data_IF_599982997115
#
_entry.id   IF_599982997115
#
_cell.length_a   1.000
_cell.length_b   1.000
_cell.length_c   1.000
_cell.angle_alpha   90.00
_cell.angle_beta   90.00
_cell.angle_gamma   90.00
#
_symmetry.space_group_name_H-M   'P 1'
#
loop_
_entity.id
_entity.type
_entity.pdbx_description
1 polymer ?
#
# COMPACT_ATOMS: atom_id res chain seq x y z
N UNK A 1 -37.30 23.24 16.95
CA UNK A 1 -36.61 23.58 18.55
C UNK A 1 -35.96 24.99 18.01
N UNK A 2 -35.37 25.97 19.00
CA UNK A 2 -35.22 27.16 18.92
C UNK A 2 -34.06 27.35 20.09
N UNK A 3 -33.33 27.64 19.72
CA UNK A 3 -31.94 28.36 20.68
C UNK A 3 -31.59 29.47 21.05
N UNK A 4 -31.36 29.99 22.40
CA UNK A 4 -31.53 31.29 22.70
C UNK A 4 -29.96 31.51 22.15
N UNK A 5 -29.01 32.57 21.62
CA UNK A 5 -27.32 32.83 21.68
C UNK A 5 -28.00 34.40 21.67
N UNK A 6 -26.62 35.02 22.84
CA UNK A 6 -26.51 36.38 23.02
C UNK A 6 -27.43 37.99 22.32
N UNK A 7 -27.38 37.16 20.96
CA UNK A 7 -27.98 38.30 20.11
C UNK A 7 -29.16 38.11 19.07
N UNK A 8 -29.86 37.14 19.82
CA UNK A 8 -31.28 36.83 19.30
C UNK A 8 -31.63 34.64 19.58
N UNK A 9 -32.81 34.23 19.07
CA UNK A 9 -33.17 33.65 18.99
C UNK A 9 -32.74 32.83 17.66
N UNK A 10 -32.36 31.07 17.21
CA UNK A 10 -31.81 30.56 16.49
C UNK A 10 -32.84 29.54 16.39
N UNK A 11 -33.54 28.78 14.92
CA UNK A 11 -34.10 27.82 14.69
C UNK A 11 -32.91 27.00 14.49
N UNK A 12 -32.86 25.47 15.10
CA UNK A 12 -31.65 24.84 14.33
C UNK A 12 -31.93 24.07 13.01
N UNK A 13 -31.68 24.02 11.97
CA UNK A 13 -31.57 23.46 10.99
C UNK A 13 -31.32 22.28 10.65
N UNK A 14 -30.16 21.63 11.14
CA UNK A 14 -29.63 20.27 11.29
C UNK A 14 -28.14 20.22 12.35
N UNK A 15 -28.21 18.89 12.74
CA UNK A 15 -27.16 18.87 13.59
C UNK A 15 -26.11 17.79 12.99
N UNK A 16 -24.85 18.59 12.42
CA UNK A 16 -23.42 17.81 12.18
C UNK A 16 -23.02 17.11 12.76
N UNK A 17 -22.06 15.98 12.18
CA UNK A 17 -21.90 14.40 12.30
C UNK A 17 -20.11 15.30 13.39
N UNK A 18 -20.37 14.67 14.91
CA UNK A 18 -18.38 15.25 15.04
C UNK A 18 -17.62 14.48 14.44
N UNK A 19 -16.89 15.53 12.69
CA UNK A 19 -16.13 14.70 12.67
C UNK A 19 -14.59 15.96 12.22
N UNK A 20 -14.62 16.41 13.17
CA UNK A 20 -13.35 17.02 13.65
C UNK A 20 -12.80 16.80 15.23
N UNK A 21 -13.07 15.41 15.24
CA UNK A 21 -12.87 15.26 16.95
C UNK A 21 -10.86 15.00 16.29
N UNK A 22 -10.50 13.74 15.40
CA UNK A 22 -8.79 14.25 14.66
C UNK A 22 -8.34 15.37 14.44
N UNK A 23 -8.91 16.20 14.53
CA UNK A 23 -8.34 17.50 14.04
C UNK A 23 -8.14 18.85 15.43
N UNK A 24 -9.19 18.27 16.09
CA UNK A 24 -9.35 18.77 17.60
C UNK A 24 -8.20 19.44 18.45
N UNK A 25 -6.97 18.10 18.54
CA UNK A 25 -5.85 18.25 19.23
C UNK A 25 -5.07 19.22 18.32
N UNK A 26 -5.22 19.21 17.01
CA UNK A 26 -4.12 20.16 16.26
C UNK A 26 -4.63 21.78 16.50
N UNK A 27 -5.99 21.75 16.99
CA UNK A 27 -6.15 23.00 16.69
C UNK A 27 -6.58 23.64 18.32
N UNK A 28 -6.26 22.60 19.34
CA UNK A 28 -6.41 22.69 20.85
C UNK A 28 -5.72 24.02 21.37
N UNK A 29 -4.99 24.44 20.63
CA UNK A 29 -4.48 25.50 21.19
C UNK A 29 -4.41 27.21 20.65
N UNK A 30 -6.07 26.93 19.75
CA UNK A 30 -6.06 28.31 18.68
C UNK A 30 -7.51 27.60 19.32
N UNK A 31 -8.21 29.29 19.43
CA UNK A 31 -9.83 29.79 19.56
C UNK A 31 -10.50 29.10 18.87
N UNK A 32 -10.18 27.74 17.83
CA UNK A 32 -11.21 27.01 16.37
C UNK A 32 -11.36 25.40 17.73
N UNK A 33 -11.07 25.60 18.72
CA UNK A 33 -11.32 24.36 19.37
C UNK A 33 -13.04 23.62 19.12
N UNK A 34 -13.03 23.13 18.51
CA UNK A 34 -14.78 22.56 18.43
C UNK A 34 -14.95 21.19 19.20
N UNK A 35 -16.07 21.86 20.50
CA UNK A 35 -16.01 20.97 21.20
C UNK A 35 -17.43 20.54 21.05
N UNK A 36 -17.96 19.42 21.84
CA UNK A 36 -19.99 19.12 21.89
C UNK A 36 -20.40 20.28 22.25
N UNK A 37 -20.40 21.91 22.06
CA UNK A 37 -21.73 22.59 22.31
C UNK A 37 -20.83 23.68 21.24
N UNK A 38 -20.37 23.02 20.05
CA UNK A 38 -20.14 24.28 19.24
C UNK A 38 -21.40 24.32 18.44
N UNK A 39 -21.55 25.62 17.91
CA UNK A 39 -22.68 26.30 17.40
C UNK A 39 -22.06 26.53 15.61
N UNK A 40 -22.73 26.13 14.97
CA UNK A 40 -22.40 26.87 13.66
C UNK A 40 -23.37 27.95 13.24
N UNK A 41 -23.00 28.83 12.89
CA UNK A 41 -23.79 30.03 12.46
C UNK A 41 -23.47 30.47 11.18
N UNK A 42 -24.06 30.93 10.14
CA UNK A 42 -23.67 31.72 8.83
C UNK A 42 -22.77 33.21 9.30
N UNK A 43 -22.12 33.28 8.52
CA UNK A 43 -21.32 34.65 8.30
C UNK A 43 -21.54 35.97 7.87
N UNK A 44 -23.04 35.51 6.86
CA UNK A 44 -24.20 36.61 6.68
C UNK A 44 -24.82 36.94 7.80
N UNK A 45 -24.92 36.66 8.90
CA UNK A 45 -25.60 37.12 10.01
C UNK A 45 -24.76 37.99 11.01
N UNK A 46 -25.22 39.29 10.30
CA UNK A 46 -24.04 40.00 10.99
C UNK A 46 -24.14 41.00 12.23
N UNK A 47 -25.68 40.74 12.37
CA UNK A 47 -26.38 40.87 14.01
C UNK A 47 -25.44 40.49 15.28
N UNK A 48 -25.11 39.08 14.71
CA UNK A 48 -24.76 38.41 16.40
C UNK A 48 -22.67 38.58 15.86
N UNK A 49 -22.20 38.76 14.85
CA UNK A 49 -20.70 39.03 14.87
C UNK A 49 -20.65 40.71 15.14
N UNK A 50 -21.66 41.53 14.90
CA UNK A 50 -21.12 43.28 15.97
C UNK A 50 -21.25 43.37 16.46
N UNK A 51 -22.06 42.53 17.36
CA UNK A 51 -22.32 42.64 18.95
C UNK A 51 -21.17 41.99 20.07
N UNK A 52 -20.12 41.18 19.18
CA UNK A 52 -19.30 40.63 20.24
C UNK A 52 -18.30 41.64 20.74
N UNK A 53 -17.98 42.18 22.13
CA UNK A 53 -16.87 43.26 22.41
C UNK A 53 -16.13 42.86 22.77
N UNK A 54 -15.56 44.17 21.43
CA UNK A 54 -13.44 44.00 21.48
C UNK A 54 -12.82 43.00 20.39
N UNK A 55 -13.27 42.70 19.40
CA UNK A 55 -13.06 42.09 18.16
C UNK A 55 -13.15 43.49 17.30
N UNK A 56 -11.52 44.15 16.65
CA UNK A 56 -12.47 44.47 14.79
C UNK A 56 -11.88 43.89 14.08
N UNK A 57 -11.96 42.73 14.53
CA UNK A 57 -12.16 41.98 12.85
C UNK A 57 -12.74 40.48 13.26
N UNK A 58 -13.99 40.00 12.77
CA UNK A 58 -14.53 39.00 13.16
C UNK A 58 -13.98 37.56 12.64
N UNK A 59 -12.99 37.15 12.00
CA UNK A 59 -12.36 36.26 11.56
C UNK A 59 -10.92 35.95 11.95
N UNK A 60 -11.01 34.78 12.42
CA UNK A 60 -9.92 33.78 13.14
C UNK A 60 -9.67 32.53 12.21
N UNK A 61 -10.17 32.50 11.30
CA UNK A 61 -9.56 31.59 10.55
C UNK A 61 -10.62 31.15 8.96
N UNK A 62 -9.77 30.67 7.97
CA UNK A 62 -10.18 30.37 6.54
C UNK A 62 -10.01 29.19 6.63
N UNK A 63 -10.42 28.19 6.23
CA UNK A 63 -10.29 26.80 5.92
C UNK A 63 -10.25 27.07 4.34
N UNK A 64 -9.16 26.52 3.40
CA UNK A 64 -9.02 26.39 2.28
C UNK A 64 -9.03 24.53 2.12
N UNK A 65 -10.06 24.18 1.25
CA UNK A 65 -10.08 23.08 0.90
C UNK A 65 -9.10 22.66 -0.81
N UNK A 66 -7.89 21.95 -0.55
CA UNK A 66 -7.56 21.74 -1.83
C UNK A 66 -8.89 20.66 -2.36
N UNK A 67 -8.69 20.41 -3.95
CA UNK A 67 -9.53 19.48 -4.30
C UNK A 67 -8.41 18.18 -5.16
N UNK A 68 -7.53 18.53 -4.42
CA UNK A 68 -6.62 16.95 -4.60
C UNK A 68 -5.48 17.20 -3.55
N UNK A 69 -5.05 15.92 -2.65
CA UNK A 69 -4.12 16.14 -2.00
C UNK A 69 -2.19 16.44 -2.81
N UNK A 70 -2.11 15.89 -3.69
CA UNK A 70 -1.08 16.38 -4.10
C UNK A 70 -0.70 17.32 -4.94
N UNK A 71 -1.66 18.04 -4.99
CA UNK A 71 -1.70 19.53 -5.38
C UNK A 71 -1.76 20.54 -3.91
N UNK A 72 -2.06 19.61 -2.98
CA UNK A 72 -2.12 20.62 -1.58
C UNK A 72 -0.99 21.48 -1.29
N UNK A 73 0.50 20.65 -1.09
CA UNK A 73 1.53 21.71 -0.86
C UNK A 73 2.26 22.44 -2.16
N UNK A 74 1.57 22.18 -3.53
CA UNK A 74 1.81 23.52 -4.19
C UNK A 74 0.59 24.38 -4.39
N UNK A 75 -0.83 23.97 -4.31
CA UNK A 75 -1.39 25.13 -3.68
C UNK A 75 -1.64 26.36 -2.19
N UNK A 76 -0.83 25.76 -1.07
CA UNK A 76 -0.02 26.32 -0.38
C UNK A 76 1.17 27.24 -0.35
N UNK A 77 2.17 26.96 -1.78
CA UNK A 77 2.76 27.82 -2.04
C UNK A 77 2.50 28.96 -2.75
N UNK A 78 1.27 28.25 -3.81
CA UNK A 78 0.81 29.51 -4.12
C UNK A 78 -0.27 30.28 -3.10
N UNK A 79 -0.70 29.83 -1.91
CA UNK A 79 -1.69 30.91 -1.39
C UNK A 79 -0.85 31.39 -0.18
N UNK A 80 0.48 30.95 0.12
CA UNK A 80 1.45 31.73 0.60
C UNK A 80 1.87 32.96 0.00
N UNK A 81 2.27 32.80 -1.37
CA UNK A 81 2.83 33.89 -2.18
C UNK A 81 1.62 34.99 -2.72
N UNK A 82 0.55 34.62 -2.62
CA UNK A 82 -0.37 35.71 -2.91
C UNK A 82 -1.27 36.91 -1.21
N UNK A 83 -0.73 35.99 -0.07
CA UNK A 83 -1.27 36.33 1.37
C UNK A 83 -0.10 37.04 1.36
N UNK A 84 1.37 36.62 1.68
CA UNK A 84 2.49 37.63 1.39
C UNK A 84 2.85 38.89 1.35
N UNK A 85 1.40 39.21 -0.22
CA UNK A 85 1.43 40.66 -0.31
C UNK A 85 1.76 41.67 0.75
N UNK A 86 2.49 42.97 0.64
CA UNK A 86 2.35 44.01 1.84
C UNK A 86 1.38 44.85 1.46
N UNK A 87 0.54 44.90 0.30
CA UNK A 87 -0.70 45.63 0.24
C UNK A 87 -2.15 44.90 1.01
N UNK A 88 -2.06 44.34 1.93
CA UNK A 88 -2.77 43.10 2.35
C UNK A 88 -3.00 43.55 3.89
N UNK A 89 -1.88 43.88 4.38
CA UNK A 89 -1.81 44.45 5.97
C UNK A 89 -1.86 43.15 6.63
N UNK A 90 -1.84 41.86 6.22
CA UNK A 90 -2.14 40.62 7.12
C UNK A 90 -0.40 40.01 7.29
N UNK A 91 -0.06 40.92 8.71
CA UNK A 91 0.64 40.35 9.77
C UNK A 91 0.30 39.12 10.05
N UNK A 92 1.10 37.95 10.57
CA UNK A 92 1.13 37.18 11.60
C UNK A 92 0.26 35.80 11.55
N UNK A 93 0.36 35.91 10.67
CA UNK A 93 -1.36 34.29 9.68
C UNK A 93 0.01 32.89 10.52
N UNK A 94 -0.62 32.60 10.65
CA UNK A 94 -0.23 30.97 11.14
C UNK A 94 -0.80 30.28 10.35
N UNK A 95 0.00 29.52 9.75
CA UNK A 95 -0.24 28.07 8.70
C UNK A 95 -0.53 26.75 9.37
N UNK A 96 -1.59 26.83 9.83
CA UNK A 96 -2.05 24.84 10.30
C UNK A 96 -2.29 24.16 8.66
N UNK A 97 -1.34 23.26 8.39
CA UNK A 97 -1.86 22.05 7.34
C UNK A 97 -1.90 20.59 8.19
N UNK A 98 -2.88 20.02 7.73
CA UNK A 98 -2.64 19.16 8.75
C UNK A 98 -2.10 17.90 7.90
N UNK A 99 -0.67 18.48 7.47
CA UNK A 99 0.58 17.47 7.09
C UNK A 99 1.06 16.06 7.81
N UNK A 100 0.75 16.78 9.32
CA UNK A 100 1.09 15.09 10.42
C UNK A 100 0.09 14.37 9.85
N UNK A 101 -1.02 14.64 9.23
CA UNK A 101 -1.53 13.24 9.62
C UNK A 101 -1.50 12.36 8.09
N UNK A 102 -0.77 13.46 7.22
CA UNK A 102 -0.69 12.29 6.18
C UNK A 102 0.94 11.85 6.40
N UNK A 103 1.56 12.97 6.74
CA UNK A 103 2.97 11.87 6.80
C UNK A 103 3.09 10.51 8.11
N UNK A 104 2.32 10.98 9.18
CA UNK A 104 2.07 9.62 9.53
C UNK A 104 1.52 8.25 8.76
N UNK A 105 0.52 8.41 8.12
CA UNK A 105 -0.70 7.92 7.36
C UNK A 105 0.87 7.11 6.47
N UNK A 106 1.40 7.91 5.67
CA UNK A 106 2.31 7.14 4.96
C UNK A 106 3.19 6.88 5.55
N UNK A 107 3.92 7.03 6.58
CA UNK A 107 4.87 6.18 7.85
C UNK A 107 4.28 5.06 8.07
N UNK A 108 3.31 4.91 8.10
CA UNK A 108 2.47 3.09 8.79
C UNK A 108 2.20 2.68 7.50
N UNK A 109 1.78 3.28 6.25
CA UNK A 109 1.66 2.34 5.33
C UNK A 109 3.12 1.71 4.64
N UNK A 110 4.27 2.68 4.55
CA UNK A 110 5.55 2.13 4.53
C UNK A 110 5.79 1.02 5.13
N UNK A 111 5.62 1.51 6.78
CA UNK A 111 6.11 0.50 7.69
C UNK A 111 5.36 -0.60 7.20
N UNK A 112 4.42 -0.67 6.89
CA UNK A 112 3.17 -2.16 6.92
C UNK A 112 3.54 -2.83 5.56
N UNK A 113 3.65 -1.79 4.60
CA UNK A 113 4.52 -2.72 3.39
C UNK A 113 6.17 -3.04 3.69
N UNK A 114 6.81 -2.74 4.75
CA UNK A 114 8.31 -3.41 4.68
C UNK A 114 7.86 -4.35 5.56
N UNK A 115 6.98 -4.44 6.58
CA UNK A 115 6.68 -5.86 7.13
C UNK A 115 6.19 -6.99 6.45
N UNK A 116 5.36 -6.74 5.56
CA UNK A 116 4.59 -7.52 4.64
C UNK A 116 5.33 -8.36 3.58
N UNK A 117 6.18 -7.15 3.12
CA UNK A 117 7.41 -7.53 2.16
C UNK A 117 8.58 -8.29 2.57
N UNK A 118 9.11 -8.27 3.67
CA UNK A 118 9.91 -9.07 4.03
C UNK A 118 9.41 -10.56 4.86
N UNK A 119 8.34 -10.73 4.76
CA UNK A 119 7.67 -12.06 5.91
C UNK A 119 7.47 -12.49 3.84
N UNK A 120 6.65 -11.54 2.82
CA UNK A 120 6.45 -12.55 1.76
C UNK A 120 8.23 -12.58 1.13
N UNK A 121 9.15 -12.08 1.61
CA UNK A 121 10.47 -12.54 0.94
C UNK A 121 11.01 -14.18 1.49
N UNK A 122 10.83 -13.82 3.09
CA UNK A 122 10.50 -15.36 3.86
C UNK A 122 9.80 -16.70 3.42
N UNK A 123 8.65 -16.24 2.96
CA UNK A 123 8.18 -17.36 2.16
C UNK A 123 8.37 -17.55 1.13
N UNK A 124 9.10 -16.71 -0.13
CA UNK A 124 9.16 -17.10 -0.78
C UNK A 124 10.74 -17.47 -1.00
N UNK A 125 11.69 -17.37 0.09
CA UNK A 125 12.62 -18.38 0.34
C UNK A 125 12.36 -20.03 0.99
N UNK A 126 11.08 -20.29 1.62
CA UNK A 126 10.87 -21.41 2.16
C UNK A 126 10.37 -22.05 1.08
N UNK A 127 9.37 -21.42 -0.04
CA UNK A 127 8.79 -21.93 -1.21
C UNK A 127 10.20 -22.49 -2.45
N UNK A 128 10.94 -21.82 -2.48
CA UNK A 128 12.38 -21.87 -2.98
C UNK A 128 12.77 -23.49 -2.40
N UNK A 129 13.32 -23.43 -0.91
CA UNK A 129 14.24 -24.33 -0.83
C UNK A 129 13.05 -26.06 -0.72
N UNK A 130 11.49 -25.50 -0.58
CA UNK A 130 10.85 -26.74 -0.95
C UNK A 130 10.45 -27.62 -2.49
N UNK A 131 10.41 -26.64 -3.41
CA UNK A 131 10.54 -26.73 -4.43
C UNK A 131 12.51 -27.51 -5.18
N UNK A 132 13.31 -27.02 -4.12
CA UNK A 132 14.98 -27.52 -4.93
C UNK A 132 14.53 -28.86 -3.84
N UNK A 133 14.43 -29.41 -2.81
CA UNK A 133 14.32 -30.05 -2.32
C UNK A 133 13.27 -31.27 -2.67
N UNK A 134 12.29 -30.76 -3.54
CA UNK A 134 10.87 -31.42 -4.55
C UNK A 134 12.02 -32.28 -6.11
N UNK A 135 12.97 -31.41 -6.57
CA UNK A 135 13.48 -31.54 -7.53
C UNK A 135 14.87 -32.51 -7.39
N UNK A 136 15.82 -32.23 -5.95
CA UNK A 136 16.53 -33.10 -5.76
C UNK A 136 15.90 -34.64 -5.39
N UNK A 137 15.00 -34.64 -4.77
CA UNK A 137 14.13 -36.19 -5.05
C UNK A 137 14.37 -36.76 -6.39
N UNK A 138 13.54 -36.08 -7.04
CA UNK A 138 13.20 -36.13 -8.77
C UNK A 138 14.75 -36.64 -9.17
N UNK A 139 15.13 -36.39 -9.22
CA UNK A 139 16.55 -36.71 -9.65
C UNK A 139 16.90 -37.31 -9.42
N UNK A 140 16.85 -38.16 -8.32
CA UNK A 140 17.22 -39.44 -7.26
C UNK A 140 16.67 -40.94 -8.06
N UNK A 141 15.21 -40.57 -8.26
CA UNK A 141 14.12 -41.46 -8.62
C UNK A 141 14.53 -41.43 -10.55
N UNK A 142 15.23 -40.58 -10.72
CA UNK A 142 15.17 -40.89 -12.55
C UNK A 142 16.18 -41.21 -12.52
N UNK A 143 17.20 -41.64 -12.13
CA UNK A 143 18.74 -41.61 -12.24
C UNK A 143 19.23 -42.90 -13.25
N UNK A 144 18.50 -43.46 -13.51
CA UNK A 144 18.92 -44.47 -14.50
C UNK A 144 18.38 -43.82 -16.36
N UNK A 145 17.43 -43.08 -16.01
CA UNK A 145 16.47 -42.53 -17.02
C UNK A 145 17.69 -41.43 -17.54
N UNK A 146 18.04 -39.97 -16.55
CA UNK A 146 19.26 -39.31 -16.92
C UNK A 146 20.66 -40.31 -17.43
N UNK A 147 21.01 -41.21 -17.04
CA UNK A 147 22.25 -42.11 -17.73
C UNK A 147 22.10 -42.51 -18.81
N UNK A 148 21.22 -43.04 -19.06
CA UNK A 148 20.33 -43.58 -20.25
C UNK A 148 20.60 -42.19 -21.29
N UNK A 149 20.10 -40.88 -21.03
CA UNK A 149 19.89 -39.63 -21.79
C UNK A 149 21.39 -39.42 -22.10
N UNK A 150 22.15 -38.85 -21.49
CA UNK A 150 23.31 -38.61 -20.52
C UNK A 150 24.31 -40.21 -22.13
N UNK A 151 24.30 -41.28 -21.62
CA UNK A 151 24.85 -42.23 -22.93
C UNK A 151 24.64 -42.24 -24.06
N UNK A 152 22.88 -41.62 -24.46
CA UNK A 152 23.12 -41.35 -26.04
C UNK A 152 23.05 -40.03 -26.52
N UNK A 153 24.15 -39.52 -26.08
CA UNK A 153 25.28 -38.05 -26.62
C UNK A 153 24.33 -36.91 -25.60
N UNK A 154 23.65 -37.19 -24.64
CA UNK A 154 23.01 -35.59 -24.23
C UNK A 154 24.02 -35.02 -23.41
N UNK A 155 24.43 -33.88 -23.85
CA UNK A 155 25.13 -32.52 -23.27
C UNK A 155 24.88 -32.35 -21.74
N UNK A 156 26.09 -32.09 -20.90
CA UNK A 156 25.65 -31.92 -19.75
C UNK A 156 24.72 -30.18 -19.26
N UNK A 157 24.65 -29.49 -20.65
CA UNK A 157 24.13 -28.99 -20.60
C UNK A 157 22.06 -28.66 -20.75
N UNK A 158 22.11 -30.00 -21.83
CA UNK A 158 20.74 -29.91 -21.94
C UNK A 158 20.22 -30.24 -20.56
N UNK A 159 20.84 -31.04 -19.80
CA UNK A 159 19.85 -31.79 -18.70
C UNK A 159 20.06 -30.88 -17.81
N UNK A 160 21.04 -29.77 -18.00
CA UNK A 160 20.87 -28.85 -16.82
C UNK A 160 19.33 -27.59 -17.01
N UNK A 161 19.20 -27.41 -18.76
CA UNK A 161 18.48 -26.43 -19.17
C UNK A 161 16.95 -27.50 -18.90
N UNK A 162 16.89 -28.85 -19.45
CA UNK A 162 15.58 -29.34 -18.69
C UNK A 162 15.09 -28.90 -17.39
N UNK A 163 15.80 -29.13 -16.94
CA UNK A 163 15.28 -29.81 -15.05
C UNK A 163 15.73 -28.15 -14.57
N UNK A 164 16.34 -27.06 -15.00
CA UNK A 164 15.70 -25.79 -14.99
C UNK A 164 14.15 -25.55 -15.38
N UNK A 165 13.85 -26.14 -16.63
CA UNK A 165 12.91 -25.40 -17.44
C UNK A 165 11.65 -26.45 -16.50
N UNK A 166 12.14 -27.57 -16.27
CA UNK A 166 10.84 -28.06 -15.41
C UNK A 166 10.56 -27.14 -13.86
N UNK A 167 11.83 -26.82 -12.91
CA UNK A 167 11.37 -25.81 -12.25
C UNK A 167 10.83 -24.60 -12.68
N UNK A 168 11.03 -24.03 -13.33
CA UNK A 168 10.51 -22.63 -13.77
C UNK A 168 8.74 -23.05 -14.23
N UNK A 169 8.93 -24.09 -14.57
CA UNK A 169 7.50 -24.83 -15.02
C UNK A 169 6.53 -24.77 -13.86
N UNK A 170 7.10 -25.29 -12.99
CA UNK A 170 6.40 -25.40 -11.92
C UNK A 170 6.21 -24.47 -11.36
N UNK A 171 7.41 -23.20 -10.94
CA UNK A 171 7.17 -22.06 -10.04
C UNK A 171 6.37 -21.32 -11.19
N UNK A 172 6.23 -21.02 -12.08
CA UNK A 172 4.99 -20.78 -13.05
C UNK A 172 3.66 -21.33 -12.79
N UNK A 173 3.36 -22.47 -12.78
CA UNK A 173 1.86 -22.86 -12.33
C UNK A 173 1.48 -22.73 -11.15
N UNK A 174 2.64 -22.54 -10.12
CA UNK A 174 2.11 -22.02 -8.73
C UNK A 174 1.96 -20.67 -8.62
N UNK A 175 2.75 -19.70 -9.57
CA UNK A 175 2.42 -18.39 -9.68
C UNK A 175 1.12 -17.68 -10.19
N UNK A 176 0.81 -18.96 -11.19
CA UNK A 176 -0.44 -18.54 -11.60
C UNK A 176 -1.56 -19.11 -10.82
N UNK A 177 -1.34 -20.36 -9.99
CA UNK A 177 -2.68 -20.61 -9.53
C UNK A 177 -3.04 -19.95 -8.11
N UNK A 178 -1.49 -19.24 -7.50
CA UNK A 178 -1.52 -18.38 -6.33
C UNK A 178 -2.72 -17.30 -6.83
N UNK A 179 -1.81 -16.17 -7.95
CA UNK A 179 -2.59 -15.31 -7.99
C UNK A 179 -4.09 -15.66 -8.70
N UNK A 180 -4.48 -16.52 -8.99
CA UNK A 180 -5.65 -16.36 -9.91
C UNK A 180 -6.56 -16.96 -8.30
N UNK A 181 -6.20 -17.76 -7.10
CA UNK A 181 -6.88 -17.67 -6.01
C UNK A 181 -6.82 -16.13 -5.29
N UNK A 182 -5.74 -15.68 -5.15
CA UNK A 182 -5.53 -14.33 -4.84
C UNK A 182 -6.86 -13.23 -5.11
N UNK A 183 -6.99 -13.26 -6.83
CA UNK A 183 -8.01 -12.48 -7.01
C UNK A 183 -9.32 -13.01 -6.98
N UNK A 184 -9.80 -14.21 -6.92
CA UNK A 184 -10.89 -14.71 -6.93
C UNK A 184 -11.30 -14.34 -4.86
N UNK A 185 -10.34 -14.68 -4.12
CA UNK A 185 -10.56 -14.49 -2.50
C UNK A 185 -10.75 -12.72 -2.19
N UNK A 186 -9.88 -12.37 -2.81
CA UNK A 186 -10.08 -10.45 -2.75
C UNK A 186 -11.87 -10.15 -3.14
N UNK A 187 -12.06 -10.52 -4.04
CA UNK A 187 -13.37 -10.46 -4.84
C UNK A 187 -14.37 -10.82 -4.08
N UNK A 188 -14.42 -11.93 -3.86
CA UNK A 188 -16.05 -12.54 -2.86
C UNK A 188 -15.56 -12.14 -1.12
N UNK A 189 -14.88 -12.34 -0.40
CA UNK A 189 -14.70 -12.25 0.48
C UNK A 189 -14.23 -10.77 1.23
N UNK A 190 -13.28 -9.96 1.03
CA UNK A 190 -12.36 -8.80 1.13
C UNK A 190 -14.02 -7.71 0.84
N UNK A 191 -14.73 -7.28 0.03
CA UNK A 191 -15.80 -6.75 -0.34
C UNK A 191 -16.71 -6.96 0.71
N UNK A 192 -17.14 -7.74 1.17
CA UNK A 192 -17.99 -8.40 2.02
C UNK A 192 -17.52 -7.72 3.68
N UNK A 193 -16.33 -7.58 4.27
CA UNK A 193 -15.80 -7.61 5.10
C UNK A 193 -14.84 -6.16 5.52
N UNK A 194 -14.57 -5.33 4.30
CA UNK A 194 -14.13 -4.33 4.43
C UNK A 194 -14.55 -2.50 2.89
N UNK A 195 -14.72 -2.11 3.71
CA UNK A 195 -14.59 -1.06 2.63
C UNK A 195 -13.57 -0.23 2.00
N UNK A 196 -12.32 -0.83 2.07
CA UNK A 196 -10.68 -0.32 1.51
C UNK A 196 -11.21 -0.81 -0.18
N UNK A 197 -10.65 -0.08 -0.86
CA UNK A 197 -10.65 -0.04 -2.17
C UNK A 197 -9.22 -0.62 -2.28
N UNK A 198 -9.26 -1.64 -2.58
CA UNK A 198 -8.19 -2.72 -3.32
C UNK A 198 -8.41 -2.39 -5.24
N UNK A 199 -6.91 -1.47 -5.16
CA UNK A 199 -6.60 -1.34 -6.30
C UNK A 199 -5.67 -2.46 -7.02
N UNK A 200 -6.12 -3.11 -7.92
CA UNK A 200 -5.65 -4.82 -8.38
C UNK A 200 -5.00 -3.99 -9.63
N UNK A 201 -3.82 -3.26 -9.58
CA UNK A 201 -3.13 -2.52 -11.07
C UNK A 201 -2.03 -3.56 -11.73
N UNK A 202 -2.44 -3.15 -13.17
CA UNK A 202 -1.56 -4.10 -14.13
C UNK A 202 0.09 -4.93 -13.53
N UNK A 203 0.60 -3.95 -12.59
CA UNK A 203 1.71 -4.58 -12.30
C UNK A 203 1.37 -5.26 -10.85
N UNK A 204 0.40 -5.85 -10.17
CA UNK A 204 0.40 -6.86 -9.34
C UNK A 204 0.17 -8.14 -9.71
N UNK A 205 -0.34 -8.15 -11.64
CA UNK A 205 -0.63 -9.75 -12.38
C UNK A 205 0.66 -10.27 -12.73
N UNK A 206 1.91 -8.94 -13.30
CA UNK A 206 2.93 -9.09 -14.12
C UNK A 206 4.29 -9.38 -12.97
N UNK A 207 4.22 -8.73 -11.95
CA UNK A 207 5.34 -8.60 -10.69
C UNK A 207 5.53 -10.15 -10.15
N UNK A 208 4.57 -11.14 -10.08
CA UNK A 208 4.50 -12.06 -9.32
C UNK A 208 4.68 -13.31 -10.56
N UNK A 209 4.86 -13.51 -11.76
CA UNK A 209 5.26 -13.86 -12.74
C UNK A 209 6.43 -13.77 -13.04
N UNK A 210 7.11 -12.38 -13.26
CA UNK A 210 8.90 -12.46 -13.87
C UNK A 210 9.94 -12.65 -12.09
N UNK A 211 8.93 -12.68 -10.93
CA UNK A 211 9.30 -13.21 -9.80
C UNK A 211 9.67 -14.85 -9.73
N UNK A 212 8.89 -15.35 -10.03
CA UNK A 212 8.64 -16.88 -10.20
C UNK A 212 9.22 -17.76 -11.22
N UNK A 213 9.87 -16.86 -12.30
CA UNK A 213 10.63 -17.49 -12.96
C UNK A 213 12.18 -17.33 -12.49
N UNK A 214 12.44 -16.14 -11.89
CA UNK A 214 13.40 -15.48 -11.11
C UNK A 214 13.98 -16.95 -10.21
N UNK A 215 12.82 -17.01 -8.78
CA UNK A 215 13.10 -17.91 -8.05
C UNK A 215 12.95 -19.47 -8.60
N UNK A 216 12.15 -19.81 -9.70
CA UNK A 216 12.54 -21.16 -9.99
C UNK A 216 13.90 -21.13 -10.72
N UNK A 217 14.21 -20.57 -11.66
CA UNK A 217 15.60 -20.62 -12.11
C UNK A 217 16.88 -20.80 -11.19
N UNK A 218 16.35 -20.01 -10.22
CA UNK A 218 17.22 -19.73 -8.70
C UNK A 218 17.38 -20.91 -7.91
N UNK A 219 16.54 -21.59 -7.75
CA UNK A 219 16.43 -22.58 -7.16
C UNK A 219 16.33 -24.13 -7.62
N UNK A 220 15.92 -23.93 -8.84
CA UNK A 220 16.18 -25.16 -9.99
C UNK A 220 17.65 -25.33 -10.43
N UNK A 221 18.89 -24.78 -10.22
CA UNK A 221 19.97 -24.34 -10.71
C UNK A 221 20.84 -25.34 -10.10
N UNK A 222 20.88 -25.44 -8.97
CA UNK A 222 21.72 -26.69 -7.83
C UNK A 222 21.02 -27.63 -7.90
N UNK A 223 20.07 -28.24 -8.51
CA UNK A 223 19.65 -29.74 -8.48
C UNK A 223 20.08 -30.06 -10.16
N UNK A 224 19.24 -29.19 -10.85
CA UNK A 224 19.93 -29.37 -12.12
C UNK A 224 21.25 -29.84 -12.59
N UNK A 225 22.21 -28.77 -11.95
CA UNK A 225 23.68 -29.07 -11.63
C UNK A 225 24.37 -30.41 -11.50
N UNK A 226 23.50 -30.80 -10.23
CA UNK A 226 23.79 -32.08 -9.31
C UNK A 226 23.46 -33.20 -10.86
N UNK A 227 21.80 -33.32 -11.03
CA UNK A 227 21.70 -34.42 -12.58
C UNK A 227 22.69 -34.50 -13.37
N UNK A 228 23.18 -33.11 -14.48
CA UNK A 228 24.21 -33.47 -15.29
C UNK A 228 25.47 -33.86 -14.71
N UNK A 229 25.63 -34.19 -13.76
CA UNK A 229 26.92 -34.48 -12.73
C UNK A 229 26.79 -35.96 -12.42
N UNK A 230 25.83 -36.97 -13.17
CA UNK A 230 25.67 -38.48 -12.68
C UNK A 230 26.48 -38.75 -14.65
N UNK A 231 27.46 -40.04 -13.57
CA UNK A 231 27.97 -40.81 -14.37
C UNK A 231 26.86 -41.59 -15.39
N UNK A 232 27.12 -41.92 -16.54
CA UNK A 232 26.38 -42.57 -17.41
C UNK A 232 26.42 -44.18 -16.82
N UNK A 233 28.01 -44.76 -16.98
CA UNK A 233 28.18 -45.78 -16.80
C UNK A 233 28.09 -46.29 -15.22
N UNK A 234 27.84 -45.76 -14.43
CA UNK A 234 26.95 -45.98 -13.06
C UNK A 234 25.91 -45.85 -12.68
N UNK A 235 24.80 -45.11 -13.79
CA UNK A 235 23.72 -44.80 -13.35
C UNK A 235 23.08 -46.25 -13.88
N UNK A 236 24.02 -46.63 -14.86
CA UNK A 236 23.02 -47.93 -15.47
C UNK A 236 23.56 -49.61 -15.14
N UNK A 237 24.23 -49.10 -14.18
CA UNK A 237 24.66 -50.68 -13.27
C UNK A 237 23.76 -51.04 -11.80
N UNK A 238 22.85 -49.80 -11.52
CA UNK A 238 22.39 -50.35 -10.90
C UNK A 238 20.88 -50.66 -10.92
N UNK A 239 20.38 -51.87 -12.03
CA UNK A 239 19.86 -52.70 -12.06
C UNK A 239 20.15 -54.07 -12.43
#
# INVERSE_FOLDING_TARGET
MTVPVAAGAFRIVGVVAPQLGALAGEFADTRLGTDANSLFVPLSVEELWRQAPGESNPLDAIFVRAPDYQSADEALGGLRALLSQPDLGLSGLSWVIPASLIGKVREMQGTVALTVGTIAALCLLLGGTTLSSILVANVRERVAEIGLRRALGASRGDIVILFMAEGCLVALGAAFTGSLLTHLLLTTELAALTDLPVALGAASALLPLALAIAIGALFSYLPARAAARINPAQALKFE
#
